data_IF_500447146327
#
_entry.id   IF_500447146327
#
_cell.length_a   1.000
_cell.length_b   1.000
_cell.length_c   1.000
_cell.angle_alpha   90.00
_cell.angle_beta   90.00
_cell.angle_gamma   90.00
#
_symmetry.space_group_name_H-M   'P 1'
#
loop_
_entity.id
_entity.type
_entity.pdbx_description
1 polymer ?
#
# COMPACT_ATOMS: atom_id res chain seq x y z
N UNK A 1 20.57 7.46 12.01
CA UNK A 1 20.96 6.28 13.03
C UNK A 1 22.46 5.75 12.28
N UNK A 2 23.70 5.32 12.64
CA UNK A 2 24.75 4.80 11.76
C UNK A 2 24.34 3.59 11.50
N UNK A 3 24.80 2.91 10.49
CA UNK A 3 24.45 1.59 9.88
C UNK A 3 25.74 0.80 10.82
N UNK A 4 25.93 -0.09 11.51
CA UNK A 4 27.05 -1.11 11.77
C UNK A 4 27.90 -1.78 11.13
N UNK A 5 27.34 -2.24 9.87
CA UNK A 5 28.01 -2.84 8.94
C UNK A 5 28.93 -1.73 8.03
N UNK A 6 28.32 -0.53 7.41
CA UNK A 6 29.33 0.37 6.39
C UNK A 6 29.38 1.82 7.47
N UNK A 7 29.05 1.61 8.32
CA UNK A 7 29.13 3.15 9.80
C UNK A 7 28.30 4.43 9.02
N UNK A 8 27.53 4.17 7.93
CA UNK A 8 27.00 5.53 7.27
C UNK A 8 25.59 5.85 8.07
N UNK A 9 25.10 6.76 7.97
CA UNK A 9 23.59 7.59 8.20
C UNK A 9 22.67 6.93 7.38
N UNK A 10 21.89 6.00 7.96
CA UNK A 10 20.70 5.88 8.08
C UNK A 10 19.31 6.58 8.00
N UNK A 11 18.36 6.74 7.20
CA UNK A 11 17.43 7.69 7.55
C UNK A 11 16.45 7.12 8.50
N UNK A 12 16.00 6.90 9.65
CA UNK A 12 15.27 6.36 10.90
C UNK A 12 13.84 5.52 10.13
N UNK A 13 13.78 5.84 8.90
CA UNK A 13 12.21 5.45 8.48
C UNK A 13 12.98 4.32 7.96
N UNK A 14 14.24 4.04 7.04
CA UNK A 14 14.62 2.71 6.60
C UNK A 14 15.39 1.81 7.43
N UNK A 15 14.59 0.22 7.21
CA UNK A 15 14.72 -0.82 7.72
C UNK A 15 16.08 -1.14 7.15
N UNK A 16 16.27 -0.85 5.84
CA UNK A 16 17.61 -1.49 5.48
C UNK A 16 18.81 -0.81 4.76
N UNK A 17 19.84 -0.70 5.30
CA UNK A 17 21.01 0.64 4.47
C UNK A 17 21.16 0.40 3.39
N UNK A 18 20.88 1.79 2.72
CA UNK A 18 21.04 1.83 1.40
C UNK A 18 22.46 1.68 0.75
N UNK A 19 23.06 1.56 0.96
CA UNK A 19 24.75 0.98 0.99
C UNK A 19 25.21 -0.25 0.40
N UNK A 20 25.15 -0.52 1.67
CA UNK A 20 25.38 -2.33 1.90
C UNK A 20 24.39 -2.93 2.31
N UNK A 21 23.41 -2.75 2.11
CA UNK A 21 21.98 -3.64 2.08
C UNK A 21 21.80 -4.07 3.12
N UNK A 22 22.96 -3.78 4.39
CA UNK A 22 22.24 -4.58 5.72
C UNK A 22 21.28 -3.71 6.30
N UNK A 23 20.16 -5.15 7.36
CA UNK A 23 18.89 -4.49 8.06
C UNK A 23 19.14 -3.93 9.17
N UNK A 24 19.41 -3.03 9.52
CA UNK A 24 19.44 -1.95 10.11
C UNK A 24 18.40 -2.14 11.31
N UNK A 25 17.75 -2.60 11.85
CA UNK A 25 16.47 -3.07 12.24
C UNK A 25 17.01 -3.70 13.46
N UNK A 26 16.86 -2.75 14.80
CA UNK A 26 17.43 -3.11 16.49
C UNK A 26 16.48 -3.86 17.13
N UNK A 27 15.28 -3.24 17.46
CA UNK A 27 14.26 -3.97 18.15
C UNK A 27 13.47 -4.09 17.70
N UNK A 28 12.13 -4.86 18.42
CA UNK A 28 10.57 -5.21 18.14
C UNK A 28 9.98 -4.01 17.52
N UNK A 29 9.95 -2.88 18.17
CA UNK A 29 9.65 -1.76 17.58
C UNK A 29 9.84 -0.99 16.45
N UNK A 30 11.10 -1.58 15.56
CA UNK A 30 11.54 -1.01 14.31
C UNK A 30 11.24 -2.32 13.05
N UNK A 31 10.98 -3.44 13.63
CA UNK A 31 10.50 -4.80 12.91
C UNK A 31 8.43 -4.42 13.30
N UNK A 32 8.09 -3.45 13.39
CA UNK A 32 6.68 -3.37 13.74
C UNK A 32 6.33 -2.08 12.77
N UNK A 33 7.25 -1.21 12.36
CA UNK A 33 7.27 -0.08 11.40
C UNK A 33 6.89 -0.28 9.74
N UNK A 34 5.72 -0.10 10.02
CA UNK A 34 4.92 -0.20 8.51
C UNK A 34 6.04 0.58 7.56
N UNK A 35 6.40 0.01 6.54
CA UNK A 35 7.13 0.58 5.36
C UNK A 35 5.64 1.30 4.73
N UNK A 36 6.48 2.64 4.62
CA UNK A 36 5.15 3.56 4.22
C UNK A 36 5.28 3.52 2.21
N UNK A 37 6.40 3.05 1.93
CA UNK A 37 6.55 2.92 0.16
C UNK A 37 5.62 1.60 -0.37
N UNK A 38 5.73 0.09 0.59
CA UNK A 38 5.03 -0.94 0.45
C UNK A 38 3.62 -0.75 0.47
N UNK A 39 3.48 0.16 1.68
CA UNK A 39 1.46 0.49 2.25
C UNK A 39 1.49 1.19 1.35
N UNK A 40 1.95 1.80 0.28
CA UNK A 40 1.22 3.21 -0.66
C UNK A 40 1.33 1.94 -2.32
N UNK A 41 2.27 1.09 -1.86
CA UNK A 41 2.01 0.28 -3.68
C UNK A 41 0.71 -0.99 -2.72
N UNK A 42 0.48 -1.27 -1.84
CA UNK A 42 -0.83 -2.34 -1.62
C UNK A 42 -1.99 -0.85 -1.74
N UNK A 43 -1.80 0.51 -1.55
CA UNK A 43 -3.02 1.26 -2.10
C UNK A 43 -3.40 1.45 -2.79
N UNK A 44 -2.50 1.94 -3.72
CA UNK A 44 -2.55 1.88 -5.48
C UNK A 44 -2.93 0.67 -6.07
N UNK A 45 -2.95 -0.89 -5.86
CA UNK A 45 -3.30 -1.62 -6.21
C UNK A 45 -4.38 -2.09 -5.77
N UNK A 46 -4.78 -1.82 -4.61
CA UNK A 46 -6.60 -1.84 -4.03
C UNK A 46 -7.28 -0.53 -5.34
N UNK A 47 -6.51 0.26 -5.28
CA UNK A 47 -7.62 1.42 -6.36
C UNK A 47 -7.31 0.89 -7.50
N UNK A 48 -6.42 0.50 -8.39
CA UNK A 48 -6.11 -0.45 -9.53
C UNK A 48 -7.26 -1.11 -10.04
N UNK A 49 -7.40 -2.43 -8.80
CA UNK A 49 -8.45 -3.24 -8.51
C UNK A 49 -10.00 -2.81 -8.77
N UNK A 50 -10.08 -2.08 -8.02
CA UNK A 50 -11.59 -1.52 -7.55
C UNK A 50 -12.00 -0.74 -8.69
N UNK A 51 -11.23 -0.02 -9.61
CA UNK A 51 -11.18 0.91 -11.03
C UNK A 51 -11.55 -0.33 -12.15
N UNK A 52 -10.43 -1.19 -11.63
CA UNK A 52 -11.01 -2.37 -13.12
C UNK A 52 -12.35 -3.09 -12.90
N UNK A 53 -12.72 -3.27 -11.63
CA UNK A 53 -14.10 -3.85 -11.68
C UNK A 53 -14.89 -2.62 -11.50
N UNK A 54 -14.65 -1.82 -11.52
CA UNK A 54 -15.99 -0.93 -12.52
C UNK A 54 -16.00 -1.16 -13.63
N UNK A 55 -15.11 -0.62 -14.03
CA UNK A 55 -15.08 -0.73 -15.75
C UNK A 55 -15.79 -2.29 -15.90
N UNK A 56 -15.33 -3.00 -15.34
CA UNK A 56 -15.79 -4.76 -15.82
C UNK A 56 -17.60 -4.50 -15.22
N UNK A 57 -18.00 -3.99 -14.38
CA UNK A 57 -19.59 -3.76 -14.20
C UNK A 57 -20.03 -2.98 -15.42
N UNK A 58 -19.29 -1.83 -15.41
CA UNK A 58 -20.04 -1.18 -16.48
C UNK A 58 -19.70 -1.54 -18.19
N UNK A 59 -19.26 -2.56 -18.21
CA UNK A 59 -18.82 -2.66 -19.82
C UNK A 59 -19.87 -4.42 -19.94
N UNK A 60 -20.71 -4.42 -18.34
CA UNK A 60 -21.82 -5.70 -18.70
C UNK A 60 -22.80 -5.08 -18.28
N UNK A 61 -22.99 -4.16 -17.84
CA UNK A 61 -24.39 -3.29 -17.43
C UNK A 61 -25.53 -3.89 -18.49
N UNK A 62 -25.49 -4.15 -19.36
CA UNK A 62 -26.21 -4.54 -20.83
C UNK A 62 -26.39 -5.63 -20.55
N UNK A 63 -26.17 -6.76 -19.73
CA UNK A 63 -26.15 -7.77 -19.84
C UNK A 63 -27.41 -8.50 -18.56
N UNK A 64 -28.26 -9.52 -18.78
CA UNK A 64 -29.12 -9.70 -17.82
C UNK A 64 -29.12 -10.45 -16.69
N UNK A 65 -27.95 -10.74 -16.52
CA UNK A 65 -26.98 -11.11 -15.03
C UNK A 65 -26.74 -9.77 -14.05
N UNK A 66 -26.73 -8.89 -14.57
CA UNK A 66 -26.30 -7.53 -14.15
C UNK A 66 -27.41 -7.11 -12.90
N UNK A 67 -26.74 -6.55 -11.66
CA UNK A 67 -27.11 -5.98 -10.29
C UNK A 67 -26.57 -5.29 -10.23
N UNK A 68 -27.35 -4.33 -9.53
CA UNK A 68 -26.79 -2.89 -8.70
C UNK A 68 -25.79 -2.93 -7.60
N UNK A 69 -26.04 -4.73 -6.98
CA UNK A 69 -24.92 -5.02 -6.25
C UNK A 69 -23.99 -5.55 -6.84
N UNK A 70 -23.69 -5.71 -7.95
CA UNK A 70 -21.84 -5.73 -8.32
C UNK A 70 -21.15 -4.21 -8.44
N UNK A 71 -21.66 -3.10 -8.16
CA UNK A 71 -20.41 -2.38 -7.55
C UNK A 71 -20.07 -1.90 -6.44
N UNK A 72 -20.85 -2.95 -5.30
CA UNK A 72 -20.25 -2.85 -4.33
C UNK A 72 -19.04 -3.42 -3.91
N UNK A 73 -18.60 -4.44 -4.52
CA UNK A 73 -17.13 -5.02 -4.58
C UNK A 73 -16.26 -3.72 -4.59
N UNK A 74 -16.24 -3.67 -6.26
CA UNK A 74 -15.53 -2.61 -6.64
C UNK A 74 -15.75 -1.46 -5.70
N UNK A 75 -16.56 -0.66 -5.39
CA UNK A 75 -16.37 0.69 -4.38
C UNK A 75 -15.99 0.14 -3.28
N UNK A 76 -15.92 -0.99 -2.99
CA UNK A 76 -15.74 -1.09 -1.05
C UNK A 76 -13.97 -1.19 -1.59
N UNK A 77 -13.70 -2.10 -2.69
CA UNK A 77 -12.02 -1.79 -3.40
C UNK A 77 -11.23 -0.19 -3.20
N UNK A 78 -12.33 0.64 -3.86
CA UNK A 78 -11.72 2.15 -3.96
C UNK A 78 -11.91 2.59 -2.47
N UNK A 79 -12.86 2.40 -1.68
CA UNK A 79 -12.55 2.98 -0.16
C UNK A 79 -11.57 2.46 0.57
N UNK A 80 -11.21 1.50 0.16
CA UNK A 80 -10.06 0.59 1.12
C UNK A 80 -9.00 1.30 0.66
N UNK A 81 -8.34 1.08 -0.50
CA UNK A 81 -7.28 1.82 -0.92
C UNK A 81 -7.49 2.86 -0.79
N UNK A 82 -8.22 4.00 -0.89
CA UNK A 82 -8.68 5.34 -0.06
C UNK A 82 -8.25 5.45 1.01
N UNK A 83 -8.38 5.12 1.90
CA UNK A 83 -7.96 5.02 3.46
C UNK A 83 -6.85 4.39 3.56
N UNK A 84 -6.20 3.24 3.09
CA UNK A 84 -4.81 2.88 3.28
C UNK A 84 -4.01 4.34 2.61
N UNK A 85 -4.32 4.72 1.44
CA UNK A 85 -3.19 5.30 1.05
C UNK A 85 -3.61 6.75 1.83
N UNK A 86 -4.65 7.53 2.42
CA UNK A 86 -4.53 8.45 3.33
C UNK A 86 -4.00 8.19 4.42
N UNK A 87 -3.79 6.77 5.12
CA UNK A 87 -3.21 6.73 6.15
C UNK A 87 -1.77 6.82 6.18
N UNK A 88 -1.28 5.83 4.92
CA UNK A 88 -0.08 6.24 4.43
C UNK A 88 0.89 7.18 4.22
N UNK A 89 0.04 8.11 3.80
CA UNK A 89 0.09 9.39 3.48
C UNK A 89 0.42 10.60 4.79
N UNK A 90 -0.61 10.56 5.78
CA UNK A 90 -0.70 10.84 6.67
C UNK A 90 0.76 10.84 8.17
N UNK A 91 1.19 9.76 7.43
CA UNK A 91 2.65 8.93 7.99
C UNK A 91 3.96 9.47 8.05
N UNK A 92 3.69 10.10 6.93
CA UNK A 92 4.94 11.04 5.95
C UNK A 92 5.11 12.38 7.01
#
# INVERSE_FOLDING_TARGET
MKCTNCGIDVPANDLNCPDCGAITARTKADLQKTDPAMTQGIAWALIAMGVLGLAFVISNAWTDWYSGLDYVGPVALLLLGGFTFFVARSKK
#
